data_IF_099711663590
#
_entry.id   IF_099711663590
#
_cell.length_a   1.000
_cell.length_b   1.000
_cell.length_c   1.000
_cell.angle_alpha   90.00
_cell.angle_beta   90.00
_cell.angle_gamma   90.00
#
_symmetry.space_group_name_H-M   'P 1'
#
loop_
_entity.id
_entity.type
_entity.pdbx_description
1 polymer ?
#
# COMPACT_ATOMS: atom_id res chain seq x y z
N UNK A 1 6.96 9.72 -19.37
CA UNK A 1 7.48 10.00 -17.81
C UNK A 1 6.50 9.92 -17.01
N UNK A 2 5.97 8.33 -16.42
CA UNK A 2 4.33 7.89 -15.99
C UNK A 2 4.16 8.61 -14.93
N UNK A 3 2.85 9.12 -14.42
CA UNK A 3 2.87 9.58 -13.05
C UNK A 3 2.31 8.65 -11.95
N UNK A 4 2.52 7.31 -12.52
CA UNK A 4 1.92 6.37 -10.86
C UNK A 4 3.49 6.04 -9.85
N UNK A 5 4.30 5.44 -11.29
CA UNK A 5 5.24 5.00 -10.52
C UNK A 5 5.93 5.73 -9.36
N UNK A 6 5.95 7.14 -9.44
CA UNK A 6 6.51 8.29 -8.39
C UNK A 6 5.71 8.70 -7.28
N UNK A 7 4.57 7.68 -6.83
CA UNK A 7 3.34 7.99 -5.95
C UNK A 7 2.80 7.21 -5.35
N UNK A 8 4.11 6.12 -5.24
CA UNK A 8 3.49 4.57 -4.88
C UNK A 8 2.23 4.00 -4.98
N UNK A 9 1.98 2.92 -4.39
CA UNK A 9 1.17 1.91 -5.21
C UNK A 9 -0.01 2.28 -5.35
N UNK A 10 -0.86 2.09 -6.55
CA UNK A 10 -1.56 2.71 -7.40
C UNK A 10 -2.86 2.46 -6.82
N UNK A 11 -3.08 3.17 -5.70
CA UNK A 11 -4.67 2.83 -5.02
C UNK A 11 -5.40 4.06 -6.14
N UNK A 12 -7.05 3.53 -6.09
CA UNK A 12 -7.88 4.31 -6.81
C UNK A 12 -7.72 5.98 -7.04
N UNK A 13 -7.54 6.20 -5.91
CA UNK A 13 -7.11 8.19 -5.56
C UNK A 13 -6.25 8.47 -6.58
N UNK A 14 -5.33 7.80 -7.11
CA UNK A 14 -3.71 8.10 -7.35
C UNK A 14 -3.80 7.98 -8.71
N UNK A 15 -4.41 7.04 -9.13
CA UNK A 15 -4.97 6.42 -11.06
C UNK A 15 -5.81 7.55 -11.52
N UNK A 16 -5.62 8.10 -12.75
CA UNK A 16 -6.37 8.78 -13.81
C UNK A 16 -7.48 7.55 -14.34
N UNK A 17 -8.30 7.75 -14.11
CA UNK A 17 -9.59 7.13 -14.55
C UNK A 17 -10.05 7.52 -15.76
N UNK A 18 -9.72 8.69 -16.48
CA UNK A 18 -10.06 8.62 -18.15
C UNK A 18 -9.19 7.94 -18.38
N UNK A 19 -7.70 7.05 -18.03
CA UNK A 19 -7.02 6.90 -18.67
C UNK A 19 -6.96 5.27 -19.02
N UNK A 20 -7.14 4.57 -20.23
CA UNK A 20 -7.45 2.97 -20.91
C UNK A 20 -5.93 2.12 -19.40
N UNK A 21 -5.05 2.81 -19.41
CA UNK A 21 -4.33 2.04 -19.04
C UNK A 21 -4.60 2.33 -17.39
N UNK A 22 -5.12 3.08 -16.75
CA UNK A 22 -5.15 3.25 -15.43
C UNK A 22 -5.88 2.83 -14.39
N UNK A 23 -7.54 2.84 -15.38
CA UNK A 23 -9.29 3.11 -14.88
C UNK A 23 -9.24 1.34 -14.28
N UNK A 24 -8.68 1.07 -14.29
CA UNK A 24 -8.58 -0.44 -14.04
C UNK A 24 -7.26 -1.26 -12.88
N UNK A 25 -6.24 0.04 -13.41
CA UNK A 25 -5.40 -0.49 -12.80
C UNK A 25 -5.28 -0.81 -11.22
N UNK A 26 -5.63 0.29 -9.87
CA UNK A 26 -6.29 0.01 -8.46
C UNK A 26 -6.77 -1.33 -8.05
N UNK A 27 -7.79 -1.79 -9.21
CA UNK A 27 -8.82 -2.85 -8.97
C UNK A 27 -7.70 -4.25 -8.52
N UNK A 28 -6.54 -4.02 -9.50
CA UNK A 28 -5.41 -4.92 -9.52
C UNK A 28 -4.83 -5.76 -8.52
N UNK A 29 -4.81 -4.84 -7.25
CA UNK A 29 -3.79 -5.01 -6.43
C UNK A 29 -5.12 -5.73 -5.60
N UNK A 30 -3.42 -6.38 -4.67
CA UNK A 30 -3.90 -7.53 -3.44
C UNK A 30 -5.09 -8.83 -3.77
N UNK A 31 -4.78 -9.17 -4.87
CA UNK A 31 -5.44 -10.16 -6.00
C UNK A 31 -5.29 -11.33 -4.91
N UNK A 32 -5.91 -12.38 -4.43
CA UNK A 32 -6.38 -13.63 -3.77
C UNK A 32 -5.05 -14.57 -3.85
N UNK A 33 -4.00 -15.24 -3.29
CA UNK A 33 -3.40 -15.92 -3.28
C UNK A 33 -2.21 -15.72 -3.72
N UNK A 34 -2.07 -14.19 -3.78
CA UNK A 34 -0.86 -13.59 -3.44
C UNK A 34 -0.22 -13.09 -2.25
N UNK A 35 0.64 -14.17 -2.10
CA UNK A 35 1.34 -14.55 -0.84
C UNK A 35 2.33 -13.24 -0.68
N UNK A 36 2.10 -11.87 0.25
CA UNK A 36 3.31 -11.03 0.63
C UNK A 36 3.63 -10.01 -0.36
N UNK A 37 2.83 -10.11 -1.25
CA UNK A 37 3.13 -9.20 -2.39
C UNK A 37 1.37 -8.24 -2.76
N UNK A 38 2.14 -7.06 -3.13
CA UNK A 38 0.61 -6.26 -3.03
C UNK A 38 0.73 -6.64 -4.53
N UNK A 39 1.43 -6.75 -5.59
CA UNK A 39 1.03 -7.50 -7.24
C UNK A 39 1.71 -8.93 -7.19
N UNK A 40 1.04 -9.17 -8.30
CA UNK A 40 1.96 -10.54 -9.20
C UNK A 40 2.51 -10.56 -10.02
N UNK A 41 2.86 -9.11 -10.35
CA UNK A 41 3.47 -8.61 -11.51
C UNK A 41 4.13 -7.16 -11.79
N UNK A 42 4.50 -7.07 -12.49
CA UNK A 42 4.99 -5.47 -12.61
C UNK A 42 4.01 -4.30 -12.71
N UNK A 43 4.20 -3.53 -12.71
CA UNK A 43 2.77 -2.31 -13.06
C UNK A 43 2.78 -1.95 -14.30
N UNK A 44 3.99 -2.31 -15.62
CA UNK A 44 3.92 -2.20 -16.58
C UNK A 44 2.66 -2.94 -16.54
N UNK A 45 3.11 -4.51 -16.79
CA UNK A 45 2.28 -5.54 -17.04
C UNK A 45 0.82 -5.47 -16.74
N UNK A 46 0.28 -5.00 -15.33
CA UNK A 46 -0.94 -4.66 -14.80
C UNK A 46 -1.76 -3.46 -15.80
N UNK A 47 -0.95 -2.24 -16.20
CA UNK A 47 -1.76 -1.48 -17.30
C UNK A 47 -1.78 -1.81 -18.64
N UNK A 48 -1.44 -2.77 -19.17
CA UNK A 48 -1.65 -3.48 -19.93
C UNK A 48 -2.73 -4.21 -19.97
N UNK A 49 -3.43 -5.22 -18.80
CA UNK A 49 -4.24 -5.66 -18.43
C UNK A 49 -5.79 -4.44 -18.15
N UNK A 50 -5.04 -3.51 -17.81
CA UNK A 50 -6.15 -2.34 -17.54
C UNK A 50 -6.85 -1.63 -18.88
N UNK A 51 -5.83 -1.72 -19.61
CA UNK A 51 -5.89 -0.98 -21.01
C UNK A 51 -7.25 -2.07 -21.98
N UNK A 52 -6.67 -3.61 -21.47
CA UNK A 52 -7.67 -4.72 -22.90
C UNK A 52 -8.71 -4.60 -21.89
N UNK A 53 -8.72 -4.73 -20.33
CA UNK A 53 -10.39 -4.36 -19.99
C UNK A 53 -11.30 -2.99 -20.61
N UNK A 54 -10.72 -2.56 -21.02
CA UNK A 54 -11.17 -1.11 -21.46
C UNK A 54 -11.32 -1.60 -22.80
N UNK A 55 -10.43 -1.94 -23.34
CA UNK A 55 -10.32 -2.31 -25.39
C UNK A 55 -11.46 -3.32 -25.10
N UNK A 56 -12.02 -4.60 -24.44
CA UNK A 56 -13.03 -5.18 -24.74
C UNK A 56 -14.44 -4.71 -24.55
N UNK A 57 -13.99 -3.36 -23.99
CA UNK A 57 -15.84 -2.49 -23.68
C UNK A 57 -15.87 -2.34 -22.00
N UNK A 58 -15.18 -2.58 -21.10
CA UNK A 58 -14.91 -2.30 -19.71
C UNK A 58 -14.99 -0.99 -19.66
N UNK A 59 -16.12 0.02 -18.59
CA UNK A 59 -16.29 0.72 -18.32
C UNK A 59 -16.50 0.72 -16.76
N UNK A 60 -16.10 2.11 -15.93
CA UNK A 60 -16.49 1.73 -14.73
C UNK A 60 -17.86 3.14 -14.99
N UNK A 61 -18.98 2.76 -14.31
CA UNK A 61 -20.63 3.13 -14.33
C UNK A 61 -21.02 3.25 -12.86
N UNK A 62 -20.42 3.08 -11.91
CA UNK A 62 -20.76 2.85 -10.79
C UNK A 62 -19.61 3.48 -10.00
N UNK A 63 -20.17 3.83 -8.39
CA UNK A 63 -19.04 4.31 -7.25
C UNK A 63 -18.54 2.94 -6.61
N UNK A 64 -17.17 2.57 -6.78
CA UNK A 64 -16.94 1.31 -5.81
C UNK A 64 -17.34 1.06 -4.47
N UNK A 65 -17.98 0.10 -3.59
CA UNK A 65 -18.42 -0.74 -2.66
C UNK A 65 -17.27 -1.07 -1.45
N UNK A 66 -16.55 -1.22 -2.17
CA UNK A 66 -15.02 -1.74 -1.34
C UNK A 66 -13.84 -0.70 -2.28
N UNK A 67 -12.69 -0.35 -0.87
CA UNK A 67 -11.37 0.33 -1.38
C UNK A 67 -10.45 -0.68 -0.75
N UNK A 68 -9.18 -0.72 -1.38
CA UNK A 68 -7.79 -1.27 -1.22
C UNK A 68 -7.05 -0.73 0.04
N UNK A 69 -7.55 -1.00 0.96
CA UNK A 69 -5.95 -0.85 2.14
C UNK A 69 -4.69 -1.32 1.81
N UNK A 70 -3.64 -0.73 2.24
CA UNK A 70 -2.14 -0.80 1.46
C UNK A 70 -2.08 -1.37 3.41
N UNK A 71 -0.68 -2.05 3.57
CA UNK A 71 -0.62 -2.62 4.94
C UNK A 71 0.04 -1.13 5.76
N UNK A 72 -0.26 -1.24 7.03
CA UNK A 72 -0.02 -0.42 7.73
C UNK A 72 1.89 -0.42 8.35
N UNK A 73 2.32 -1.60 8.44
CA UNK A 73 3.22 -2.33 9.07
C UNK A 73 3.90 -3.40 8.44
N UNK A 74 5.42 -3.49 8.54
CA UNK A 74 6.01 -4.24 8.43
C UNK A 74 5.21 -5.64 9.03
N UNK A 75 4.72 -6.80 7.62
CA UNK A 75 3.99 -7.57 8.04
C UNK A 75 4.08 -8.90 9.24
N UNK A 76 3.30 -8.78 9.90
CA UNK A 76 3.52 -9.81 11.13
C UNK A 76 3.02 -11.26 10.31
N UNK A 77 2.54 -11.83 9.26
CA UNK A 77 2.66 -13.05 8.54
C UNK A 77 3.03 -12.84 6.94
N UNK A 78 3.31 -13.16 6.57
CA UNK A 78 3.51 -13.34 4.79
C UNK A 78 2.47 -12.92 3.81
N UNK A 79 1.54 -13.69 5.00
CA UNK A 79 -0.17 -13.07 4.30
C UNK A 79 -0.48 -11.61 4.28
N UNK A 80 -0.18 -11.21 5.92
CA UNK A 80 -0.44 -9.78 5.56
C UNK A 80 0.48 -8.39 4.79
N UNK A 81 1.07 -9.16 3.99
CA UNK A 81 1.72 -8.41 3.17
C UNK A 81 1.03 -7.67 2.00
N UNK A 82 -0.29 -7.88 1.48
CA UNK A 82 -0.76 -7.99 0.49
C UNK A 82 -1.98 -6.87 0.30
N UNK A 83 -2.01 -5.95 1.95
CA UNK A 83 -3.17 -4.98 1.98
C UNK A 83 -4.41 -5.86 1.82
N UNK A 84 -5.53 -5.40 2.34
CA UNK A 84 -6.98 -5.43 2.33
C UNK A 84 -7.63 -5.11 1.33
N UNK A 85 -8.53 -5.62 1.22
CA UNK A 85 -10.63 -4.94 0.71
C UNK A 85 -11.37 -4.96 1.73
N UNK A 86 -11.51 -3.66 2.00
CA UNK A 86 -12.54 -3.06 2.48
C UNK A 86 -13.81 -2.22 2.20
N UNK A 87 -14.76 -2.13 2.64
CA UNK A 87 -15.93 -1.72 2.63
C UNK A 87 -15.37 0.24 2.45
N UNK A 88 -15.90 0.74 1.38
CA UNK A 88 -15.41 1.90 1.48
C UNK A 88 -15.69 3.29 2.25
N UNK A 89 -16.27 2.52 3.56
CA UNK A 89 -16.78 3.48 4.95
C UNK A 89 -15.84 3.21 5.79
N UNK A 90 -15.87 1.97 5.97
CA UNK A 90 -14.93 1.30 6.75
C UNK A 90 -13.52 2.63 7.05
N UNK A 91 -13.51 3.40 8.35
CA UNK A 91 -12.02 3.94 8.57
C UNK A 91 -10.85 3.50 8.55
N UNK A 92 -9.83 4.50 7.86
CA UNK A 92 -8.48 4.04 7.79
C UNK A 92 -8.16 3.77 9.28
N UNK A 93 -7.14 2.91 9.48
CA UNK A 93 -6.77 2.87 10.94
C UNK A 93 -5.88 4.26 11.33
N UNK A 94 -5.63 4.86 12.87
CA UNK A 94 -5.19 5.80 12.67
C UNK A 94 -3.37 5.42 12.35
N UNK A 95 -2.95 5.96 11.51
CA UNK A 95 -1.56 5.58 11.09
C UNK A 95 -0.61 6.50 12.58
N UNK A 96 0.49 5.71 13.13
CA UNK A 96 1.37 5.94 13.59
C UNK A 96 2.53 5.85 13.47
N UNK A 97 3.58 7.53 13.02
CA UNK A 97 3.94 7.23 12.16
C UNK A 97 5.94 6.87 12.87
N UNK A 98 5.62 6.65 14.29
CA UNK A 98 6.56 6.63 15.18
C UNK A 98 6.55 4.56 15.04
N UNK A 99 5.37 4.28 15.61
CA UNK A 99 5.38 2.95 15.76
C UNK A 99 5.81 2.52 14.24
N UNK A 100 5.28 2.66 13.37
CA UNK A 100 6.05 2.85 11.87
C UNK A 100 7.49 2.63 11.47
N UNK A 101 8.13 4.01 11.64
CA UNK A 101 9.37 4.40 11.70
C UNK A 101 9.85 2.88 12.54
N UNK A 102 10.07 2.86 13.73
CA UNK A 102 10.72 1.98 14.60
C UNK A 102 10.47 0.55 13.85
N UNK A 103 9.31 -0.07 13.43
CA UNK A 103 9.44 -1.63 13.06
C UNK A 103 9.96 -1.43 11.62
N UNK A 104 10.55 -0.88 11.20
CA UNK A 104 11.47 -0.77 9.63
C UNK A 104 12.43 -1.05 10.23
N UNK A 105 13.00 -0.49 11.55
CA UNK A 105 14.43 -0.08 11.62
C UNK A 105 14.63 -1.42 12.12
N UNK A 106 16.27 -2.40 11.59
CA UNK A 106 17.07 -3.63 12.09
C UNK A 106 16.61 -3.59 13.53
N UNK A 107 16.84 -4.47 14.43
CA UNK A 107 16.93 -4.73 15.96
C UNK A 107 18.29 -4.08 16.33
N UNK A 108 19.21 -4.14 15.28
CA UNK A 108 20.70 -3.31 16.60
C UNK A 108 20.27 -1.96 16.52
N UNK A 109 19.73 -1.62 15.14
CA UNK A 109 19.84 -0.30 14.70
C UNK A 109 18.62 0.95 15.83
N UNK A 110 17.34 -0.14 16.26
CA UNK A 110 16.71 0.33 17.38
C UNK A 110 17.30 0.10 18.56
N UNK A 111 18.46 -0.66 19.12
CA UNK A 111 18.78 -0.92 20.24
C UNK A 111 19.73 0.44 20.43
N UNK A 112 20.30 0.30 19.59
CA UNK A 112 21.48 1.98 19.23
C UNK A 112 20.44 3.15 19.61
N UNK A 113 19.35 3.43 18.76
CA UNK A 113 18.67 4.90 19.04
C UNK A 113 18.10 4.51 20.65
N UNK A 114 17.75 3.64 20.92
CA UNK A 114 17.64 3.67 22.63
C UNK A 114 18.24 3.65 23.62
N UNK A 115 19.61 3.17 23.40
CA UNK A 115 20.69 3.41 24.22
C UNK A 115 21.07 4.89 24.11
N UNK A 116 21.17 5.47 23.00
CA UNK A 116 21.63 6.49 22.41
C UNK A 116 21.04 7.40 23.65
N UNK A 117 19.49 7.65 23.12
CA UNK A 117 18.59 8.50 23.81
C UNK A 117 18.54 8.75 25.59
N UNK A 118 18.75 7.28 25.71
CA UNK A 118 19.14 7.46 27.68
C UNK A 118 20.17 8.15 27.91
N UNK A 119 21.09 7.78 27.40
CA UNK A 119 22.87 8.63 27.53
C UNK A 119 22.82 10.04 27.20
N UNK A 120 21.45 10.29 26.55
CA UNK A 120 21.10 12.13 25.97
C UNK A 120 20.23 12.55 27.15
N UNK A 121 19.23 11.67 27.60
CA UNK A 121 18.18 12.16 28.16
C UNK A 121 17.93 11.25 29.40
N UNK A 122 18.87 11.50 29.84
CA UNK A 122 18.43 10.35 31.29
C UNK A 122 17.58 10.32 32.56
N UNK A 123 16.93 12.17 32.32
CA UNK A 123 15.94 12.54 33.44
C UNK A 123 14.35 12.22 32.92
N UNK A 124 14.33 11.43 31.49
CA UNK A 124 13.37 10.40 30.94
C UNK A 124 13.34 9.34 31.60
N UNK A 125 13.85 8.63 32.07
CA UNK A 125 14.18 6.88 32.98
C UNK A 125 14.20 6.60 34.12
N UNK A 126 13.52 7.85 35.02
CA UNK A 126 13.69 7.79 36.31
C UNK A 126 12.44 7.60 36.82
#
# INVERSE_FOLDING_TARGET
MMAAEDKGLPVRELCNLDDPEEMFLWALLGLDDVNGAQVMVSFDHLRTISKRIFEVGGRLVADPVIKYRPPIAAPLTPFDGHGSWVSVDEPDPERDPLSETLAQMKPHVLKAVVDRTREEHPEWWD
#
